data_IF_157530353911
#
_entry.id   IF_157530353911
#
_cell.length_a   1.000
_cell.length_b   1.000
_cell.length_c   1.000
_cell.angle_alpha   90.00
_cell.angle_beta   90.00
_cell.angle_gamma   90.00
#
_symmetry.space_group_name_H-M   'P 1'
#
loop_
_entity.id
_entity.type
_entity.pdbx_description
1 polymer ?
#
# COMPACT_ATOMS: atom_id res chain seq x y z
N UNK A 1 -72.03 -41.79 6.76
CA UNK A 1 -70.36 -41.98 7.18
C UNK A 1 -69.25 -41.24 6.70
N UNK A 2 -69.01 -39.85 5.93
CA UNK A 2 -69.30 -38.93 6.55
C UNK A 2 -67.96 -38.59 7.24
N UNK A 3 -66.92 -38.29 6.55
CA UNK A 3 -65.78 -36.98 6.56
C UNK A 3 -65.28 -36.49 7.91
N UNK A 4 -64.84 -37.47 9.12
CA UNK A 4 -63.77 -37.31 9.95
C UNK A 4 -62.48 -37.32 9.86
N UNK A 5 -61.82 -38.26 8.51
CA UNK A 5 -60.41 -38.20 8.92
C UNK A 5 -59.76 -36.72 8.42
N UNK A 6 -60.71 -35.70 7.25
CA UNK A 6 -59.45 -34.78 7.22
C UNK A 6 -59.61 -33.86 8.02
N UNK A 7 -60.17 -33.74 9.43
CA UNK A 7 -60.27 -32.41 9.88
C UNK A 7 -58.90 -32.94 11.23
N UNK A 8 -58.27 -34.30 11.40
CA UNK A 8 -57.53 -34.49 12.21
C UNK A 8 -55.95 -33.91 11.82
N UNK A 9 -56.04 -33.56 10.43
CA UNK A 9 -54.57 -33.58 9.54
C UNK A 9 -54.35 -32.19 9.99
N UNK A 10 -55.32 -30.87 9.94
CA UNK A 10 -54.90 -29.32 10.09
C UNK A 10 -55.02 -29.10 11.80
N UNK A 11 -55.29 -29.44 12.83
CA UNK A 11 -55.00 -29.39 14.49
C UNK A 11 -53.25 -29.66 14.45
N UNK A 12 -52.89 -30.68 13.64
CA UNK A 12 -51.50 -31.08 14.05
C UNK A 12 -50.50 -30.15 13.74
N UNK A 13 -50.41 -29.33 12.64
CA UNK A 13 -49.53 -28.28 11.79
C UNK A 13 -49.85 -26.95 12.79
N UNK A 14 -50.58 -26.63 13.54
CA UNK A 14 -50.69 -25.73 14.39
C UNK A 14 -49.78 -25.58 16.07
N UNK A 15 -49.03 -26.54 16.09
CA UNK A 15 -48.28 -26.69 17.62
C UNK A 15 -46.89 -26.87 17.03
N UNK A 16 -46.41 -26.37 16.26
CA UNK A 16 -45.06 -25.60 15.72
C UNK A 16 -44.10 -24.81 16.13
N UNK A 17 -45.12 -23.35 16.22
CA UNK A 17 -44.60 -22.20 16.01
C UNK A 17 -44.61 -21.45 17.30
N UNK A 18 -44.37 -22.50 18.35
CA UNK A 18 -43.98 -22.03 19.27
C UNK A 18 -42.49 -22.52 19.76
N UNK A 19 -41.36 -22.10 19.98
CA UNK A 19 -40.46 -21.07 20.52
C UNK A 19 -39.25 -21.15 19.50
N UNK A 20 -39.37 -20.26 18.10
CA UNK A 20 -38.18 -19.17 17.50
C UNK A 20 -37.70 -18.14 18.65
N UNK A 21 -37.71 -18.11 19.63
CA UNK A 21 -37.04 -17.26 20.71
C UNK A 21 -36.16 -18.08 21.56
N UNK A 22 -35.17 -17.60 20.93
CA UNK A 22 -33.69 -18.00 21.78
C UNK A 22 -32.39 -17.44 21.23
N UNK A 23 -32.08 -17.14 20.04
CA UNK A 23 -31.08 -16.37 19.64
C UNK A 23 -31.27 -14.95 18.96
N UNK A 24 -31.94 -14.20 19.62
CA UNK A 24 -32.07 -12.88 19.74
C UNK A 24 -31.71 -12.32 21.15
N UNK A 25 -30.23 -12.31 21.57
CA UNK A 25 -29.71 -11.73 22.50
C UNK A 25 -29.73 -10.25 21.99
N UNK A 26 -30.68 -9.42 22.74
CA UNK A 26 -30.71 -8.12 22.64
C UNK A 26 -28.78 -7.43 22.73
N UNK A 27 -27.94 -7.50 21.75
CA UNK A 27 -26.98 -7.28 21.98
C UNK A 27 -27.01 -5.53 22.16
N UNK A 28 -27.74 -5.24 23.18
CA UNK A 28 -27.40 -4.06 24.02
C UNK A 28 -26.40 -3.29 24.53
N UNK A 29 -25.27 -5.00 24.59
CA UNK A 29 -23.92 -4.15 24.58
C UNK A 29 -23.13 -4.26 23.39
N UNK A 30 -22.63 -2.94 23.13
CA UNK A 30 -21.58 -3.01 22.20
C UNK A 30 -20.68 -4.43 22.49
N UNK A 31 -20.13 -4.67 21.23
CA UNK A 31 -18.75 -5.32 21.54
C UNK A 31 -17.50 -4.33 22.28
N UNK A 32 -16.78 -4.82 23.46
CA UNK A 32 -15.97 -4.46 24.00
C UNK A 32 -14.31 -3.38 23.02
N UNK A 33 -14.59 -2.63 22.70
CA UNK A 33 -13.33 -2.10 22.25
C UNK A 33 -12.40 -2.68 22.73
N UNK A 34 -11.28 -2.14 21.61
CA UNK A 34 -9.68 -3.32 22.10
C UNK A 34 -9.04 -2.30 23.27
N UNK A 35 -9.38 -1.53 23.61
CA UNK A 35 -9.05 -0.38 24.36
C UNK A 35 -9.65 -1.19 26.45
N UNK A 36 -10.78 -1.58 26.06
CA UNK A 36 -11.56 -2.56 27.22
C UNK A 36 -11.03 -3.72 27.29
N UNK A 37 -10.40 -4.44 26.12
CA UNK A 37 -9.97 -6.02 26.68
C UNK A 37 -8.53 -6.07 26.50
N UNK A 38 -7.59 -5.24 26.03
CA UNK A 38 -6.37 -4.97 25.82
C UNK A 38 -5.76 -5.67 27.71
N UNK A 39 -4.92 -6.20 27.95
CA UNK A 39 -4.29 -6.48 29.36
C UNK A 39 -3.43 -5.63 29.42
N UNK A 40 -3.38 -5.23 30.73
CA UNK A 40 -2.80 -4.05 30.95
C UNK A 40 -1.25 -3.82 31.06
N UNK A 41 -0.58 -5.11 31.18
CA UNK A 41 0.80 -4.80 31.28
C UNK A 41 1.73 -5.98 30.03
N UNK A 42 1.31 -6.30 28.66
CA UNK A 42 1.73 -6.91 27.62
C UNK A 42 1.25 -6.39 26.10
N UNK A 43 1.14 -4.72 26.09
CA UNK A 43 1.47 -4.76 24.91
C UNK A 43 2.90 -4.54 24.11
N UNK A 44 3.13 -5.94 23.24
CA UNK A 44 4.10 -5.21 22.63
C UNK A 44 4.09 -3.85 21.85
N UNK A 45 4.51 -2.85 22.28
CA UNK A 45 4.49 -2.09 21.26
C UNK A 45 5.64 -1.97 20.29
N UNK A 46 5.45 -1.91 19.34
CA UNK A 46 6.04 -1.95 17.58
C UNK A 46 6.37 -0.31 17.70
N UNK A 47 7.62 0.13 18.42
CA UNK A 47 8.10 1.07 18.16
C UNK A 47 7.32 2.21 17.68
N UNK A 48 7.06 3.28 18.69
CA UNK A 48 6.40 4.47 17.72
C UNK A 48 7.51 5.76 18.45
N UNK A 49 8.26 6.03 16.63
CA UNK A 49 8.87 6.92 17.24
C UNK A 49 7.76 7.97 18.01
N UNK A 50 8.98 8.98 18.77
CA UNK A 50 8.53 10.23 19.87
C UNK A 50 7.89 11.09 18.87
N UNK A 51 7.66 11.33 17.58
CA UNK A 51 7.39 11.96 16.56
C UNK A 51 6.61 11.36 15.91
N UNK A 52 6.17 10.01 15.49
CA UNK A 52 5.17 9.26 15.00
C UNK A 52 5.84 9.13 13.56
N UNK A 53 7.05 9.14 13.27
CA UNK A 53 7.39 8.74 12.13
C UNK A 53 8.20 7.66 12.62
N UNK A 54 7.78 6.36 11.22
CA UNK A 54 8.55 5.42 11.05
C UNK A 54 9.37 5.36 10.02
N UNK A 55 10.50 5.44 10.40
CA UNK A 55 11.80 6.27 9.13
C UNK A 55 11.50 4.05 9.07
N UNK A 56 11.25 3.62 7.92
CA UNK A 56 11.54 2.74 7.15
C UNK A 56 12.66 2.90 6.16
N UNK A 57 14.14 2.88 6.59
CA UNK A 57 15.21 2.79 5.17
C UNK A 57 15.32 2.01 4.58
N UNK A 58 14.75 1.45 3.47
CA UNK A 58 14.57 0.64 2.15
C UNK A 58 15.64 1.30 0.92
N UNK A 59 16.85 0.26 1.28
CA UNK A 59 17.61 0.54 0.17
C UNK A 59 17.70 -0.30 -1.20
N UNK A 60 17.04 0.40 -1.87
CA UNK A 60 16.82 0.14 -3.25
C UNK A 60 18.11 0.92 -4.31
N UNK A 61 18.00 -0.22 -5.25
CA UNK A 61 19.10 -0.02 -6.01
C UNK A 61 18.09 0.18 -7.36
N UNK A 62 18.45 1.59 -8.24
CA UNK A 62 17.74 2.34 -8.95
C UNK A 62 18.93 2.15 -10.13
N UNK A 63 18.12 1.56 -11.40
CA UNK A 63 19.26 0.87 -12.62
C UNK A 63 18.43 2.68 -13.12
N UNK A 64 19.51 3.49 -13.23
CA UNK A 64 19.06 4.86 -13.47
C UNK A 64 19.18 5.27 -15.19
N UNK A 65 19.86 3.97 -15.56
CA UNK A 65 20.33 4.32 -17.09
C UNK A 65 19.63 3.11 -18.30
N UNK A 66 18.94 2.15 -17.45
CA UNK A 66 18.46 1.18 -17.67
C UNK A 66 17.27 1.25 -18.13
N UNK A 67 16.50 2.42 -18.09
CA UNK A 67 15.69 2.83 -18.87
C UNK A 67 15.39 2.55 -20.80
N UNK A 68 14.14 2.22 -21.14
CA UNK A 68 14.25 2.44 -22.77
C UNK A 68 14.35 3.90 -23.33
N UNK A 69 15.22 3.62 -24.60
CA UNK A 69 15.21 4.79 -25.10
C UNK A 69 14.25 5.73 -25.39
N UNK A 70 14.66 6.99 -25.35
CA UNK A 70 13.33 7.95 -25.77
C UNK A 70 12.14 8.52 -24.17
N UNK A 71 12.51 7.56 -23.26
CA UNK A 71 11.63 7.44 -22.09
C UNK A 71 11.69 8.46 -21.13
N UNK A 72 13.10 8.56 -21.06
CA UNK A 72 13.87 9.31 -20.12
C UNK A 72 14.35 10.58 -20.68
N UNK A 73 14.72 11.78 -19.90
CA UNK A 73 15.13 12.87 -20.31
C UNK A 73 16.28 12.94 -19.49
N UNK A 74 17.41 12.70 -19.78
CA UNK A 74 18.31 12.85 -19.19
C UNK A 74 18.99 14.32 -18.80
N UNK A 75 19.47 15.27 -17.96
CA UNK A 75 20.23 16.32 -17.78
C UNK A 75 21.24 16.59 -16.93
N UNK A 76 22.30 16.43 -18.10
CA UNK A 76 23.75 16.08 -17.44
C UNK A 76 24.78 17.76 -17.72
N UNK A 77 24.69 18.34 -15.86
CA UNK A 77 25.05 19.55 -15.66
C UNK A 77 24.03 20.61 -16.94
N UNK A 78 22.88 20.43 -16.28
CA UNK A 78 22.08 21.20 -17.52
C UNK A 78 21.86 20.90 -18.78
N UNK A 79 22.65 20.27 -19.84
CA UNK A 79 22.67 19.67 -20.93
C UNK A 79 21.80 18.41 -21.04
N UNK A 80 20.62 18.48 -22.00
CA UNK A 80 19.83 17.61 -22.03
C UNK A 80 20.11 16.60 -23.25
N UNK A 81 19.57 15.42 -22.77
CA UNK A 81 20.38 14.19 -23.93
C UNK A 81 18.98 12.86 -23.86
N UNK A 82 18.51 12.39 -24.53
CA UNK A 82 17.69 11.31 -24.52
C UNK A 82 18.39 10.12 -24.70
N UNK A 83 19.87 9.97 -25.12
CA UNK A 83 20.35 9.38 -25.19
C UNK A 83 20.93 8.08 -23.68
N UNK A 84 20.74 7.41 -23.16
CA UNK A 84 21.14 6.36 -22.05
C UNK A 84 22.69 6.06 -21.82
N UNK A 85 22.80 6.14 -22.74
CA UNK A 85 24.05 4.86 -23.21
C UNK A 85 24.59 6.20 -22.94
N UNK A 86 25.09 7.41 -23.76
CA UNK A 86 25.72 8.84 -23.73
C UNK A 86 25.61 9.05 -22.45
N UNK A 87 24.57 9.18 -21.70
CA UNK A 87 24.52 9.47 -20.36
C UNK A 87 25.27 8.75 -19.44
N UNK A 88 25.52 7.40 -19.55
CA UNK A 88 26.20 6.58 -18.87
C UNK A 88 27.51 6.53 -19.05
N UNK A 89 27.94 6.89 -20.31
CA UNK A 89 29.32 6.97 -20.23
C UNK A 89 29.77 8.47 -19.98
N UNK A 90 29.10 9.37 -20.06
CA UNK A 90 29.56 10.82 -19.57
C UNK A 90 30.10 10.56 -18.10
N UNK A 91 28.72 9.95 -17.00
CA UNK A 91 28.67 10.08 -15.85
C UNK A 91 30.10 8.72 -15.47
N UNK A 92 30.55 7.90 -16.35
CA UNK A 92 31.41 6.75 -15.95
C UNK A 92 32.28 7.47 -16.10
N UNK A 93 32.81 8.28 -17.20
CA UNK A 93 34.23 8.90 -17.36
C UNK A 93 34.93 9.12 -16.05
N UNK A 94 36.00 8.21 -16.36
CA UNK A 94 37.24 8.55 -15.43
C UNK A 94 37.67 10.21 -15.03
N UNK A 95 37.74 10.29 -13.74
CA UNK A 95 37.46 11.78 -12.97
C UNK A 95 36.41 12.52 -13.29
N UNK A 96 35.03 12.04 -13.58
CA UNK A 96 33.27 12.79 -12.96
C UNK A 96 33.64 11.77 -12.16
N UNK A 97 32.91 12.77 -10.96
CA UNK A 97 32.34 12.72 -9.85
C UNK A 97 30.89 13.35 -9.81
N UNK A 98 29.87 12.38 -9.53
CA UNK A 98 28.51 12.64 -9.10
C UNK A 98 28.14 13.47 -7.78
N UNK A 99 27.58 15.28 -7.91
CA UNK A 99 27.76 15.62 -6.69
C UNK A 99 25.95 15.95 -6.66
N UNK A 100 25.39 15.36 -7.32
CA UNK A 100 23.99 15.85 -7.60
C UNK A 100 23.09 15.25 -8.52
N UNK A 101 22.06 13.85 -7.73
CA UNK A 101 21.48 13.40 -8.63
C UNK A 101 19.92 13.78 -8.25
N UNK A 102 19.11 13.72 -8.80
CA UNK A 102 17.33 14.19 -9.19
C UNK A 102 16.82 13.23 -9.77
N UNK A 103 15.65 12.70 -9.06
CA UNK A 103 14.99 11.92 -10.29
C UNK A 103 13.44 12.90 -9.95
N UNK A 104 13.18 13.90 -10.88
CA UNK A 104 11.94 14.72 -10.98
C UNK A 104 10.82 13.83 -11.60
N UNK A 105 9.50 14.40 -11.18
CA UNK A 105 8.23 13.61 -11.25
C UNK A 105 7.82 13.68 -13.44
N UNK A 106 7.37 12.45 -13.39
CA UNK A 106 7.39 12.78 -15.27
C UNK A 106 6.25 13.85 -15.87
N UNK A 107 7.00 14.48 -17.00
CA UNK A 107 6.76 15.29 -17.81
C UNK A 107 5.10 14.81 -18.40
N UNK A 108 5.01 15.84 -18.48
CA UNK A 108 3.45 15.70 -19.53
C UNK A 108 3.06 14.64 -20.73
N UNK A 109 4.43 14.80 -21.25
CA UNK A 109 5.01 13.62 -22.30
C UNK A 109 4.84 12.58 -21.70
N UNK A 110 4.73 11.78 -20.48
CA UNK A 110 4.95 11.26 -19.56
C UNK A 110 6.78 10.41 -19.42
N UNK A 111 7.29 11.38 -19.79
CA UNK A 111 9.05 11.02 -19.80
C UNK A 111 9.15 11.40 -18.19
N UNK A 112 10.45 10.29 -18.35
CA UNK A 112 10.79 10.65 -16.69
C UNK A 112 12.46 11.76 -16.85
N UNK A 113 12.38 12.77 -15.61
CA UNK A 113 13.70 13.42 -16.13
C UNK A 113 14.76 13.37 -14.95
N UNK A 114 15.99 12.57 -15.42
CA UNK A 114 17.00 12.70 -14.65
C UNK A 114 17.60 13.36 -14.72
N UNK A 115 18.48 14.71 -13.51
CA UNK A 115 18.95 15.76 -13.79
C UNK A 115 20.36 14.93 -12.57
N UNK A 116 21.80 15.13 -13.45
CA UNK A 116 23.20 14.80 -12.75
C UNK A 116 23.98 15.45 -13.12
N UNK A 117 24.20 16.14 -11.89
CA UNK A 117 25.39 16.92 -11.99
C UNK A 117 26.74 16.45 -11.34
N UNK A 118 27.95 17.01 -12.21
CA UNK A 118 29.08 16.51 -11.86
C UNK A 118 30.35 16.91 -11.57
N UNK A 119 31.45 16.91 -11.09
CA UNK A 119 32.35 17.42 -11.41
C UNK A 119 33.60 16.90 -12.19
N UNK A 120 34.33 17.43 -12.71
CA UNK A 120 35.37 16.54 -13.26
C UNK A 120 37.04 17.08 -12.79
N UNK A 121 37.56 15.98 -11.94
CA UNK A 121 39.00 16.09 -11.35
C UNK A 121 39.92 17.01 -12.69
N UNK A 122 40.54 18.34 -12.38
CA UNK A 122 41.26 18.46 -13.17
C UNK A 122 42.62 18.50 -12.90
#
# INVERSE_FOLDING_TARGET
>A
MKNYAVFASLVSLTLTSSLLYGQAKIATEPFPTYQQIKRSDSEIIDYVSKDGQSEFAYNYTIKVFDNPDSTVIYILNGKPTLNGKYAKEVVNKSGNHITNMVIERPTENRKQVIRIDYTTKQ
#
